data_IF_433298725758
#
_entry.id   IF_433298725758
#
_cell.length_a   1.000
_cell.length_b   1.000
_cell.length_c   1.000
_cell.angle_alpha   90.00
_cell.angle_beta   90.00
_cell.angle_gamma   90.00
#
_symmetry.space_group_name_H-M   'P 1'
#
loop_
_entity.id
_entity.type
_entity.pdbx_description
1 polymer ?
#
# COMPACT_ATOMS: atom_id res chain seq x y z
N UNK A 1 15.00 -7.17 12.38
CA UNK A 1 13.72 -5.57 11.64
C UNK A 1 15.60 -5.03 11.00
N UNK A 2 14.85 -4.73 9.39
CA UNK A 2 16.09 -3.79 8.84
C UNK A 2 14.96 -2.20 8.95
N UNK A 3 15.53 -1.26 8.58
CA UNK A 3 15.02 -0.15 7.88
C UNK A 3 15.09 0.20 7.08
N UNK A 4 13.98 0.55 6.52
CA UNK A 4 13.67 1.14 4.72
C UNK A 4 13.28 2.21 4.65
N UNK A 5 13.92 2.87 3.87
CA UNK A 5 13.42 3.96 3.39
C UNK A 5 13.10 3.90 2.13
N UNK A 6 11.13 4.18 1.56
CA UNK A 6 10.33 3.78 1.19
C UNK A 6 10.23 5.50 0.91
N UNK A 7 9.95 5.41 -0.42
CA UNK A 7 9.09 6.51 -1.49
C UNK A 7 8.31 6.26 -2.83
N UNK A 8 7.32 7.08 -2.90
CA UNK A 8 6.38 6.87 -3.82
C UNK A 8 5.19 8.10 -4.26
N UNK A 9 5.92 8.93 -5.43
CA UNK A 9 5.03 10.43 -5.70
C UNK A 9 6.14 10.97 -4.81
N UNK A 10 4.79 12.01 -3.47
CA UNK A 10 5.03 13.06 -2.79
C UNK A 10 5.58 12.14 -1.42
N UNK A 11 5.38 10.97 -1.00
CA UNK A 11 5.73 9.99 0.09
C UNK A 11 6.89 9.89 0.03
N UNK A 12 7.55 10.33 1.13
CA UNK A 12 8.60 9.70 1.33
C UNK A 12 8.86 8.97 3.45
N UNK A 13 8.78 7.59 3.53
CA UNK A 13 8.98 7.66 4.90
C UNK A 13 9.87 6.36 5.25
N UNK A 14 10.27 6.68 6.41
CA UNK A 14 11.18 5.31 6.99
C UNK A 14 10.29 3.71 7.94
N UNK A 15 10.76 2.79 7.12
CA UNK A 15 9.57 1.91 7.86
C UNK A 15 10.42 0.84 8.33
N UNK A 16 10.49 -0.36 9.46
CA UNK A 16 11.31 -0.72 10.07
C UNK A 16 10.27 -2.32 9.15
N UNK A 17 10.96 -2.64 8.41
CA UNK A 17 10.26 -4.30 8.38
C UNK A 17 11.52 -5.40 8.10
N UNK A 18 10.89 -6.74 7.46
CA UNK A 18 11.87 -8.16 7.78
C UNK A 18 12.67 -7.96 6.48
N UNK A 19 11.64 -7.02 5.17
CA UNK A 19 12.25 -7.26 3.81
C UNK A 19 11.58 -5.75 2.77
N UNK A 20 12.04 -5.45 1.90
CA UNK A 20 11.46 -4.55 1.39
C UNK A 20 10.14 -4.37 0.52
N UNK A 21 10.06 -5.59 0.47
CA UNK A 21 8.23 -5.76 0.07
C UNK A 21 6.92 -5.64 1.09
N UNK A 22 7.37 -6.22 1.96
CA UNK A 22 6.70 -5.92 3.35
C UNK A 22 6.98 -4.39 3.97
N UNK A 23 7.71 -3.58 3.95
CA UNK A 23 8.05 -2.01 3.89
C UNK A 23 7.36 -1.75 2.82
N UNK A 24 7.08 -1.73 1.55
CA UNK A 24 6.26 -1.54 0.45
C UNK A 24 4.77 -1.50 0.49
N UNK A 25 4.50 -2.76 0.81
CA UNK A 25 2.80 -3.76 1.29
C UNK A 25 2.39 -2.53 2.28
N UNK A 26 3.40 -2.21 2.91
CA UNK A 26 2.95 -1.01 4.36
C UNK A 26 3.02 0.23 3.99
N UNK A 27 3.64 0.97 3.12
CA UNK A 27 2.88 2.17 2.50
C UNK A 27 1.47 2.20 1.84
N UNK A 28 0.98 1.03 1.07
CA UNK A 28 0.01 0.86 0.58
C UNK A 28 -0.97 0.39 1.18
N UNK A 29 -0.68 -0.17 2.26
CA UNK A 29 -2.05 0.10 3.40
C UNK A 29 -2.32 1.29 4.04
N UNK A 30 -1.12 2.05 4.24
CA UNK A 30 -1.15 3.68 4.71
C UNK A 30 -1.63 4.06 4.23
N UNK A 31 -1.47 4.30 3.20
CA UNK A 31 -2.09 5.27 2.04
C UNK A 31 -3.67 4.84 2.09
N UNK A 32 -4.07 3.73 1.60
CA UNK A 32 -5.16 3.03 1.60
C UNK A 32 -6.02 3.64 2.87
N UNK A 33 -5.67 3.21 4.33
CA UNK A 33 -6.11 3.97 5.67
C UNK A 33 -5.79 5.54 5.73
N UNK A 34 -5.17 5.86 4.75
CA UNK A 34 -5.90 7.94 4.55
C UNK A 34 -7.01 8.05 3.59
N UNK A 35 -7.69 7.06 2.98
CA UNK A 35 -8.45 7.10 1.58
C UNK A 35 -10.02 6.61 2.30
N UNK A 36 -9.67 5.58 2.83
CA UNK A 36 -10.94 4.61 4.03
C UNK A 36 -11.64 5.67 5.13
N UNK A 37 -11.48 6.96 5.23
CA UNK A 37 -12.13 7.83 6.42
C UNK A 37 -12.94 8.64 6.10
N UNK A 38 -12.74 8.61 4.03
CA UNK A 38 -13.98 9.47 3.54
C UNK A 38 -15.10 8.50 3.25
N UNK A 39 -15.43 7.53 3.82
CA UNK A 39 -16.14 6.77 3.30
C UNK A 39 -17.22 6.24 4.37
N UNK A 40 -17.69 7.33 5.12
CA UNK A 40 -19.23 7.38 5.44
C UNK A 40 -20.36 7.85 5.08
N UNK A 41 -20.27 8.12 3.25
CA UNK A 41 -21.48 7.82 2.89
C UNK A 41 -21.35 6.36 2.74
N UNK A 42 -22.99 5.95 3.21
CA UNK A 42 -23.75 5.00 3.25
C UNK A 42 -23.99 3.91 2.31
N UNK A 43 -23.26 4.25 0.71
CA UNK A 43 -24.16 3.71 -0.74
C UNK A 43 -23.22 2.76 -1.48
N UNK A 44 -22.06 2.49 -0.89
CA UNK A 44 -21.36 2.14 -1.91
C UNK A 44 -21.18 0.11 -1.55
N UNK A 45 -21.14 -0.49 -2.42
CA UNK A 45 -20.75 -1.76 -2.19
C UNK A 45 -19.42 -2.35 -2.11
N UNK A 46 -19.19 -3.34 -1.03
CA UNK A 46 -17.28 -3.74 -0.60
C UNK A 46 -16.95 -3.82 -2.10
N UNK A 47 -17.43 -3.86 -3.16
CA UNK A 47 -16.93 -4.38 -4.68
C UNK A 47 -16.65 -2.79 -4.96
N UNK A 48 -17.26 -1.94 -4.64
CA UNK A 48 -16.80 -0.77 -5.42
C UNK A 48 -16.00 0.10 -4.41
N UNK A 49 -16.50 0.35 -2.97
CA UNK A 49 -15.07 0.59 -2.45
C UNK A 49 -13.73 0.29 -2.44
N UNK A 50 -13.84 -0.93 -2.83
CA UNK A 50 -12.31 -1.87 -3.57
C UNK A 50 -11.99 -1.46 -4.40
N UNK A 51 -12.70 -0.71 -5.69
CA UNK A 51 -12.10 -0.22 -7.23
C UNK A 51 -11.76 1.21 -6.70
N UNK A 52 -12.53 1.83 -6.03
CA UNK A 52 -12.34 3.46 -5.40
C UNK A 52 -11.20 3.55 -4.78
N UNK A 53 -11.07 2.69 -4.00
CA UNK A 53 -9.59 2.39 -3.04
C UNK A 53 -8.22 2.40 -4.01
N UNK A 54 -8.19 1.11 -4.93
CA UNK A 54 -7.38 1.10 -5.79
C UNK A 54 -7.07 2.60 -6.48
N UNK A 55 -7.82 3.38 -7.35
CA UNK A 55 -8.39 4.27 -8.22
C UNK A 55 -7.70 5.23 -7.32
N UNK A 56 -7.96 5.88 -5.92
CA UNK A 56 -7.78 6.79 -5.63
C UNK A 56 -6.03 7.04 -4.67
N UNK A 57 -5.60 5.20 -4.23
CA UNK A 57 -4.54 4.92 -3.67
C UNK A 57 -3.27 4.87 -5.02
N UNK A 58 -4.03 5.09 -6.03
CA UNK A 58 -2.85 5.17 -7.21
C UNK A 58 -2.61 6.67 -7.22
N UNK A 59 -3.89 7.58 -6.65
CA UNK A 59 -3.37 9.10 -6.77
C UNK A 59 -2.55 9.19 -5.69
N UNK A 60 -2.73 9.07 -4.30
CA UNK A 60 -1.42 9.28 -3.44
C UNK A 60 -0.44 9.11 -3.56
N UNK A 61 -0.26 7.44 -4.05
CA UNK A 61 0.96 6.96 -4.48
C UNK A 61 1.17 7.05 -5.70
N UNK A 62 2.32 7.27 -6.39
CA UNK A 62 2.71 7.29 -7.85
C UNK A 62 2.74 5.95 -8.56
N UNK A 63 3.40 6.01 -9.48
CA UNK A 63 3.02 4.65 -10.37
C UNK A 63 3.98 3.82 -9.79
N UNK A 64 4.97 4.31 -9.23
CA UNK A 64 6.23 3.10 -8.44
C UNK A 64 6.42 3.58 -7.32
N UNK A 65 6.97 2.45 -6.48
CA UNK A 65 7.44 2.46 -5.04
C UNK A 65 9.07 1.77 -5.46
N UNK A 66 9.71 3.00 -4.48
CA UNK A 66 11.09 2.92 -4.47
C UNK A 66 11.63 2.47 -2.72
N UNK A 67 12.45 0.97 -3.14
CA UNK A 67 12.48 0.44 -1.49
C UNK A 67 14.21 0.94 -1.29
N UNK A 68 14.88 1.08 -0.44
CA UNK A 68 15.98 0.84 -0.53
C UNK A 68 16.40 1.04 1.10
N UNK A 69 17.81 0.09 1.65
CA UNK A 69 17.98 -0.01 3.36
C UNK A 69 18.81 1.53 3.38
N UNK A 70 19.35 1.90 3.29
CA UNK A 70 20.54 2.68 3.00
C UNK A 70 20.10 4.50 2.80
N UNK A 71 19.30 4.67 1.58
CA UNK A 71 18.74 5.77 1.89
C UNK A 71 17.90 6.69 0.79
N UNK A 72 17.06 7.47 0.63
CA UNK A 72 16.25 7.72 -0.44
C UNK A 72 17.43 8.38 -1.86
N UNK A 73 16.60 7.61 -2.91
CA UNK A 73 16.74 8.59 -4.06
C UNK A 73 17.96 7.24 -4.95
N UNK A 74 18.35 6.36 -4.31
CA UNK A 74 19.62 5.42 -4.38
C UNK A 74 19.76 5.07 -5.69
N UNK A 75 20.63 5.02 -6.23
CA UNK A 75 20.86 3.76 -7.60
C UNK A 75 20.15 2.61 -7.65
N UNK A 76 20.59 1.87 -6.53
CA UNK A 76 20.17 0.63 -6.18
C UNK A 76 18.77 0.26 -5.65
N UNK A 77 17.78 1.48 -5.90
CA UNK A 77 16.54 1.28 -4.91
C UNK A 77 15.45 0.35 -5.67
N UNK A 78 14.97 -0.92 -4.67
CA UNK A 78 14.34 -1.68 -5.54
C UNK A 78 12.82 -0.97 -6.07
N UNK A 79 12.47 -0.73 -7.29
CA UNK A 79 11.43 -0.22 -7.55
C UNK A 79 10.43 -1.65 -7.94
N UNK A 80 8.95 -1.05 -7.57
CA UNK A 80 7.93 -2.17 -7.20
C UNK A 80 6.88 -1.34 -8.10
N UNK A 81 6.14 -1.56 -9.04
CA UNK A 81 4.77 -1.07 -8.99
C UNK A 81 3.65 -1.21 -7.74
N UNK A 82 3.34 0.39 -7.83
CA UNK A 82 2.16 0.33 -7.28
C UNK A 82 1.05 -0.37 -7.19
N UNK A 83 0.47 -0.43 -8.53
CA UNK A 83 -1.12 -1.43 -8.93
C UNK A 83 -0.60 -3.04 -8.87
N UNK A 84 0.99 -3.77 -8.97
CA UNK A 84 0.80 -4.84 -8.36
C UNK A 84 0.76 -5.10 -6.89
N UNK A 85 1.50 -4.03 -6.35
CA UNK A 85 1.36 -4.16 -4.47
C UNK A 85 -0.11 -4.04 -4.33
N UNK A 86 -0.67 -3.23 -4.91
CA UNK A 86 -2.52 -2.57 -4.48
C UNK A 86 -3.22 -4.02 -4.39
N UNK A 87 -2.80 -4.28 -5.71
CA UNK A 87 -3.47 -5.71 -6.62
C UNK A 87 -2.98 -7.29 -4.97
N UNK A 88 -1.51 -6.79 -4.53
CA UNK A 88 -1.42 -7.85 -3.23
C UNK A 88 -1.84 -7.51 -2.29
N UNK A 89 -1.93 -6.52 -1.87
CA UNK A 89 -2.27 -5.92 -0.68
C UNK A 89 -4.03 -5.94 -0.23
N UNK A 90 -4.92 -5.69 -1.73
CA UNK A 90 -5.89 -6.38 -1.65
C UNK A 90 -6.62 -7.95 -1.51
N UNK A 91 -5.65 -8.71 -2.18
CA UNK A 91 -5.87 -10.26 -1.95
C UNK A 91 -5.78 -10.42 -0.53
N UNK A 92 -4.53 -9.89 0.40
CA UNK A 92 -4.59 -10.12 1.80
C UNK A 92 -5.54 -9.93 2.69
N UNK A 93 -6.16 -8.68 2.44
CA UNK A 93 -7.42 -8.13 2.68
C UNK A 93 -8.48 -8.81 2.60
N UNK A 94 -8.53 -9.68 1.46
CA UNK A 94 -9.70 -10.60 0.92
C UNK A 94 -9.70 -11.65 1.47
N UNK A 95 -8.46 -12.45 1.58
CA UNK A 95 -8.08 -13.31 2.07
C UNK A 95 -8.44 -13.41 3.98
N UNK A 96 -7.92 -12.30 4.13
CA UNK A 96 -8.60 -11.41 5.96
C UNK A 96 -9.62 -11.80 6.27
N UNK A 97 -10.89 -11.06 5.42
CA UNK A 97 -12.35 -11.12 5.52
C UNK A 97 -12.74 -12.40 5.41
N UNK A 98 -12.12 -13.55 4.83
CA UNK A 98 -12.98 -14.55 4.44
C UNK A 98 -12.55 -15.36 5.52
N UNK A 99 -11.41 -15.23 6.31
CA UNK A 99 -10.72 -15.96 7.86
C UNK A 99 -11.87 -15.34 8.88
N UNK A 100 -11.66 -14.33 8.67
CA UNK A 100 -12.66 -13.43 9.80
C UNK A 100 -14.24 -13.68 10.06
N UNK A 101 -15.08 -14.14 8.59
CA UNK A 101 -16.30 -14.86 8.44
C UNK A 101 -16.93 -16.51 8.57
N UNK A 102 -14.83 -16.97 8.95
CA UNK A 102 -15.32 -18.89 9.72
C UNK A 102 -14.79 -18.43 10.48
N UNK A 103 -14.26 -17.62 11.53
CA UNK A 103 -15.14 -17.36 13.03
C UNK A 103 -16.47 -17.25 13.54
#
# INVERSE_FOLDING_TARGET
>A
MAKFYVQSGNIRTVISADDGEKAALWIVHRAMQQVVPVYDDHELSPEQKSETAVIKGLIVLGNSILVNEVGFDHEDSQEMDTFELVMHWQQLMAALSKLEAML
#
